data_IF_325801315816
#
_entry.id   IF_325801315816
#
_cell.length_a   1.000
_cell.length_b   1.000
_cell.length_c   1.000
_cell.angle_alpha   90.00
_cell.angle_beta   90.00
_cell.angle_gamma   90.00
#
_symmetry.space_group_name_H-M   'P 1'
#
loop_
_entity.id
_entity.type
_entity.pdbx_description
1 polymer ?
2 non-polymer ?
3 non-polymer ?
4 non-polymer ?
5 water ?
#
# COMPACT_ATOMS: atom_id res chain seq x y z
N UNK A 1 -6.91 -2.95 -20.77
CA UNK A 1 -5.44 -3.25 -20.89
C UNK A 1 -5.06 -4.53 -20.15
N UNK A 2 -4.07 -5.27 -20.68
CA UNK A 2 -3.62 -6.56 -20.12
C UNK A 2 -2.93 -6.44 -18.77
N UNK A 3 -2.00 -5.51 -18.63
CA UNK A 3 -1.30 -5.33 -17.37
C UNK A 3 -1.88 -4.12 -16.65
N UNK A 4 -2.63 -4.39 -15.59
CA UNK A 4 -3.29 -3.33 -14.85
C UNK A 4 -2.61 -3.15 -13.51
N UNK A 5 -2.42 -1.88 -13.12
CA UNK A 5 -1.74 -1.57 -11.87
C UNK A 5 -2.76 -0.92 -10.93
N UNK A 6 -2.86 -1.43 -9.71
CA UNK A 6 -3.75 -0.88 -8.69
C UNK A 6 -2.93 -0.30 -7.54
N UNK A 7 -3.06 1.00 -7.30
CA UNK A 7 -2.29 1.63 -6.25
C UNK A 7 -3.00 2.73 -5.48
N UNK A 8 -2.50 3.04 -4.29
CA UNK A 8 -3.12 4.07 -3.46
C UNK A 8 -2.64 5.41 -3.89
N UNK A 9 -3.55 6.36 -4.05
CA UNK A 9 -3.22 7.71 -4.49
C UNK A 9 -2.98 8.69 -3.34
N UNK A 10 -3.17 8.23 -2.11
CA UNK A 10 -3.03 9.12 -0.98
C UNK A 10 -1.95 8.62 -0.02
N UNK A 11 -2.34 8.22 1.19
CA UNK A 11 -1.38 7.78 2.20
C UNK A 11 -1.67 6.36 2.69
N UNK A 12 -1.98 5.48 1.74
CA UNK A 12 -2.25 4.12 2.11
C UNK A 12 -3.73 3.95 2.56
N UNK A 13 -4.06 2.68 2.82
CA UNK A 13 -5.41 2.37 3.23
C UNK A 13 -6.58 2.94 2.35
N UNK A 14 -6.35 3.19 1.07
CA UNK A 14 -7.49 3.70 0.31
C UNK A 14 -8.52 2.60 0.04
N UNK A 15 -8.04 1.35 0.08
CA UNK A 15 -8.88 0.19 -0.21
C UNK A 15 -8.37 -0.67 -1.37
N UNK A 16 -7.04 -0.82 -1.50
CA UNK A 16 -6.47 -1.63 -2.58
C UNK A 16 -6.84 -3.09 -2.42
N UNK A 17 -6.72 -3.61 -1.18
CA UNK A 17 -7.06 -5.01 -0.97
C UNK A 17 -8.40 -5.38 -1.57
N UNK A 18 -9.50 -4.78 -1.10
CA UNK A 18 -10.81 -5.13 -1.68
C UNK A 18 -10.78 -5.06 -3.20
N UNK A 19 -10.45 -3.89 -3.75
CA UNK A 19 -10.44 -3.72 -5.20
C UNK A 19 -9.57 -4.74 -5.92
N UNK A 20 -8.39 -5.05 -5.40
CA UNK A 20 -7.52 -6.02 -6.06
C UNK A 20 -8.24 -7.34 -6.04
N UNK A 21 -8.80 -7.72 -4.88
CA UNK A 21 -9.49 -9.00 -4.80
C UNK A 21 -10.59 -9.03 -5.84
N UNK A 22 -11.38 -7.98 -5.87
CA UNK A 22 -12.49 -7.85 -6.79
C UNK A 22 -12.01 -7.99 -8.22
N UNK A 23 -11.12 -7.12 -8.64
CA UNK A 23 -10.65 -7.14 -10.02
C UNK A 23 -9.89 -8.40 -10.49
N UNK A 24 -9.39 -9.22 -9.57
CA UNK A 24 -8.61 -10.38 -9.98
C UNK A 24 -9.41 -11.51 -10.57
N UNK A 25 -10.73 -11.37 -10.56
CA UNK A 25 -11.60 -12.41 -11.10
C UNK A 25 -11.15 -12.82 -12.48
N UNK A 26 -10.79 -11.83 -13.28
CA UNK A 26 -10.36 -12.12 -14.63
C UNK A 26 -8.84 -12.24 -14.75
N UNK A 27 -8.09 -12.13 -13.66
CA UNK A 27 -6.63 -12.17 -13.75
C UNK A 27 -5.96 -13.52 -13.59
N UNK A 28 -4.85 -13.69 -14.32
CA UNK A 28 -4.04 -14.90 -14.28
C UNK A 28 -3.04 -14.73 -13.12
N UNK A 29 -2.45 -13.54 -13.03
CA UNK A 29 -1.49 -13.28 -11.96
C UNK A 29 -1.81 -12.02 -11.21
N UNK A 30 -1.30 -11.94 -9.98
CA UNK A 30 -1.43 -10.74 -9.15
C UNK A 30 -0.05 -10.53 -8.53
N UNK A 31 0.51 -9.34 -8.66
CA UNK A 31 1.86 -9.11 -8.16
C UNK A 31 2.06 -7.95 -7.17
N UNK A 32 2.71 -8.25 -6.05
CA UNK A 32 3.06 -7.25 -5.06
C UNK A 32 4.45 -6.84 -5.59
N UNK A 33 4.73 -5.56 -5.69
CA UNK A 33 6.02 -5.12 -6.20
C UNK A 33 6.80 -4.22 -5.25
N UNK A 34 6.29 -4.00 -4.05
CA UNK A 34 6.96 -3.16 -3.05
C UNK A 34 6.32 -3.19 -1.65
N UNK A 35 7.10 -2.77 -0.65
CA UNK A 35 6.70 -2.77 0.74
C UNK A 35 6.93 -4.16 1.33
N UNK A 36 6.29 -4.45 2.45
CA UNK A 36 6.44 -5.76 3.07
C UNK A 36 5.14 -6.00 3.82
N UNK A 37 5.23 -6.41 5.09
CA UNK A 37 4.02 -6.64 5.84
C UNK A 37 3.58 -5.42 6.68
N UNK A 38 4.02 -4.24 6.27
CA UNK A 38 3.63 -3.00 6.93
C UNK A 38 2.24 -2.76 6.34
N UNK A 39 2.02 -3.27 5.14
CA UNK A 39 0.73 -3.16 4.47
C UNK A 39 -0.35 -3.96 5.23
N UNK A 40 -1.60 -3.50 5.10
CA UNK A 40 -2.72 -4.18 5.73
C UNK A 40 -3.91 -4.06 4.81
N UNK A 41 -4.30 -5.18 4.22
CA UNK A 41 -5.40 -5.22 3.27
C UNK A 41 -6.56 -6.08 3.80
N UNK A 42 -7.74 -5.48 3.89
CA UNK A 42 -8.93 -6.18 4.37
C UNK A 42 -9.87 -6.56 3.23
N UNK A 43 -10.03 -7.86 3.03
CA UNK A 43 -10.93 -8.38 2.00
C UNK A 43 -12.14 -8.87 2.73
N UNK A 44 -13.32 -8.55 2.20
CA UNK A 44 -14.60 -8.95 2.77
C UNK A 44 -15.46 -9.60 1.69
N UNK A 45 -15.72 -10.90 1.80
CA UNK A 45 -16.55 -11.61 0.82
C UNK A 45 -17.74 -12.20 1.57
N UNK A 46 -18.95 -11.78 1.19
CA UNK A 46 -20.18 -12.21 1.86
C UNK A 46 -19.97 -12.16 3.37
N UNK A 47 -19.49 -11.03 3.87
CA UNK A 47 -19.27 -10.87 5.28
C UNK A 47 -18.02 -11.43 5.91
N UNK A 48 -17.30 -12.38 5.25
CA UNK A 48 -16.07 -13.00 5.81
C UNK A 48 -14.76 -12.20 5.63
N UNK A 49 -14.30 -11.57 6.71
CA UNK A 49 -13.11 -10.76 6.64
C UNK A 49 -11.78 -11.54 6.55
N UNK A 50 -10.89 -11.10 5.66
CA UNK A 50 -9.56 -11.71 5.48
C UNK A 50 -8.57 -10.57 5.47
N UNK A 51 -7.59 -10.59 6.37
CA UNK A 51 -6.60 -9.50 6.41
C UNK A 51 -5.24 -9.93 5.90
N UNK A 52 -4.86 -9.38 4.77
CA UNK A 52 -3.57 -9.71 4.18
C UNK A 52 -2.54 -8.58 4.49
N UNK A 53 -1.27 -8.94 4.58
CA UNK A 53 -0.24 -7.94 4.83
C UNK A 53 0.84 -8.09 3.76
N UNK A 54 1.52 -9.24 3.78
CA UNK A 54 2.57 -9.57 2.84
C UNK A 54 2.08 -10.37 1.63
N UNK A 55 1.06 -11.19 1.82
CA UNK A 55 0.56 -12.01 0.71
C UNK A 55 -0.34 -11.19 -0.23
N UNK A 56 -0.13 -11.29 -1.54
CA UNK A 56 -0.96 -10.52 -2.48
C UNK A 56 -2.46 -10.79 -2.28
N UNK A 57 -3.28 -9.78 -2.52
CA UNK A 57 -4.70 -9.91 -2.31
C UNK A 57 -5.45 -10.80 -3.31
N UNK A 58 -4.72 -11.43 -4.21
CA UNK A 58 -5.37 -12.33 -5.16
C UNK A 58 -5.33 -13.79 -4.65
N UNK A 59 -4.74 -13.98 -3.47
CA UNK A 59 -4.60 -15.30 -2.86
C UNK A 59 -5.91 -16.07 -2.62
N UNK A 60 -7.04 -15.39 -2.56
CA UNK A 60 -8.32 -16.09 -2.35
C UNK A 60 -8.93 -16.62 -3.63
N UNK A 61 -8.34 -16.32 -4.78
CA UNK A 61 -8.91 -16.80 -6.04
C UNK A 61 -8.01 -17.88 -6.67
N UNK A 62 -8.46 -19.14 -6.61
CA UNK A 62 -7.64 -20.24 -7.13
C UNK A 62 -7.24 -20.13 -8.58
N UNK A 63 -7.94 -19.31 -9.34
CA UNK A 63 -7.61 -19.13 -10.77
C UNK A 63 -6.45 -18.18 -10.95
N UNK A 64 -6.00 -17.54 -9.87
CA UNK A 64 -4.91 -16.56 -9.93
C UNK A 64 -3.66 -17.00 -9.19
N UNK A 65 -2.50 -16.69 -9.76
CA UNK A 65 -1.19 -17.01 -9.16
C UNK A 65 -0.65 -15.74 -8.50
N UNK A 66 -0.52 -15.75 -7.18
CA UNK A 66 -0.04 -14.59 -6.50
C UNK A 66 1.49 -14.55 -6.42
N UNK A 67 2.07 -13.41 -6.81
CA UNK A 67 3.51 -13.25 -6.81
C UNK A 67 4.05 -12.16 -5.93
N UNK A 68 5.11 -12.49 -5.21
CA UNK A 68 5.76 -11.54 -4.35
C UNK A 68 6.98 -11.13 -5.20
N UNK A 69 6.89 -9.93 -5.75
CA UNK A 69 7.95 -9.43 -6.61
C UNK A 69 9.21 -9.07 -5.87
N UNK A 70 10.32 -9.05 -6.60
CA UNK A 70 11.60 -8.73 -6.00
C UNK A 70 11.60 -7.44 -5.19
N UNK A 71 10.74 -6.51 -5.53
CA UNK A 71 10.71 -5.27 -4.79
C UNK A 71 10.33 -5.44 -3.34
N UNK A 72 9.55 -6.45 -3.02
CA UNK A 72 9.09 -6.68 -1.66
C UNK A 72 10.14 -7.10 -0.62
N UNK A 73 10.09 -6.44 0.55
CA UNK A 73 10.97 -6.80 1.63
C UNK A 73 10.14 -7.85 2.36
N UNK A 74 10.67 -9.08 2.36
CA UNK A 74 9.96 -10.22 2.91
C UNK A 74 10.42 -10.83 4.23
N UNK A 75 9.51 -10.85 5.18
CA UNK A 75 9.75 -11.41 6.51
C UNK A 75 9.31 -12.87 6.52
N UNK A 76 10.27 -13.81 6.60
CA UNK A 76 9.96 -15.25 6.61
C UNK A 76 8.93 -15.53 7.70
N UNK A 77 9.16 -15.00 8.90
CA UNK A 77 8.22 -15.16 10.00
C UNK A 77 6.82 -14.69 9.57
N UNK A 78 6.74 -13.49 9.00
CA UNK A 78 5.48 -12.91 8.53
C UNK A 78 4.82 -13.79 7.49
N UNK A 79 5.59 -14.20 6.49
CA UNK A 79 5.02 -15.07 5.48
C UNK A 79 4.41 -16.34 6.11
N UNK A 80 5.22 -17.05 6.91
CA UNK A 80 4.79 -18.26 7.57
C UNK A 80 3.51 -18.05 8.35
N UNK A 81 3.48 -16.99 9.14
CA UNK A 81 2.30 -16.66 9.92
C UNK A 81 1.07 -16.50 9.09
N UNK A 82 1.15 -15.75 8.00
CA UNK A 82 0.01 -15.55 7.14
C UNK A 82 -0.37 -16.84 6.40
N UNK A 83 0.60 -17.52 5.82
CA UNK A 83 0.31 -18.76 5.11
C UNK A 83 -0.53 -19.67 6.01
N UNK A 84 -0.01 -19.92 7.22
CA UNK A 84 -0.70 -20.80 8.15
C UNK A 84 -2.15 -20.35 8.33
N UNK A 85 -2.36 -19.08 8.59
CA UNK A 85 -3.70 -18.56 8.80
C UNK A 85 -4.63 -18.77 7.63
N UNK A 86 -4.12 -18.60 6.41
CA UNK A 86 -4.96 -18.78 5.24
C UNK A 86 -5.25 -20.26 5.00
N UNK A 87 -4.25 -21.09 5.28
CA UNK A 87 -4.36 -22.54 5.12
C UNK A 87 -5.43 -23.15 6.02
N UNK A 88 -5.49 -22.70 7.26
CA UNK A 88 -6.50 -23.21 8.16
C UNK A 88 -7.86 -22.87 7.66
N UNK A 89 -7.94 -21.83 6.81
CA UNK A 89 -9.23 -21.36 6.28
C UNK A 89 -9.57 -21.96 4.91
N UNK A 90 -8.81 -22.96 4.51
CA UNK A 90 -9.09 -23.58 3.23
C UNK A 90 -8.31 -23.03 2.07
N UNK A 91 -7.46 -22.03 2.32
CA UNK A 91 -6.65 -21.45 1.25
C UNK A 91 -5.31 -22.15 1.13
N UNK A 92 -5.12 -22.94 0.07
CA UNK A 92 -3.85 -23.65 -0.14
C UNK A 92 -2.74 -22.71 -0.66
N UNK A 93 -2.36 -21.71 0.14
CA UNK A 93 -1.33 -20.72 -0.27
C UNK A 93 -0.18 -21.26 -1.12
N UNK A 94 0.53 -22.25 -0.62
CA UNK A 94 1.65 -22.83 -1.33
C UNK A 94 1.32 -23.25 -2.74
N UNK A 95 0.05 -23.53 -3.01
CA UNK A 95 -0.32 -23.92 -4.36
C UNK A 95 -0.43 -22.71 -5.27
N UNK A 96 -0.79 -21.54 -4.72
CA UNK A 96 -1.00 -20.30 -5.48
C UNK A 96 0.10 -19.24 -5.40
N UNK A 97 0.93 -19.29 -4.36
CA UNK A 97 1.97 -18.28 -4.15
C UNK A 97 3.38 -18.59 -4.66
N UNK A 98 3.93 -17.66 -5.42
CA UNK A 98 5.28 -17.78 -5.96
C UNK A 98 6.04 -16.56 -5.47
N UNK A 99 7.36 -16.56 -5.59
CA UNK A 99 8.11 -15.41 -5.11
C UNK A 99 9.54 -15.26 -5.63
N UNK A 100 9.98 -14.02 -5.69
CA UNK A 100 11.31 -13.70 -6.19
C UNK A 100 12.48 -13.99 -5.26
N UNK A 101 13.50 -14.65 -5.82
CA UNK A 101 14.71 -14.95 -5.08
C UNK A 101 15.44 -13.64 -4.77
N UNK A 102 15.10 -12.57 -5.48
CA UNK A 102 15.76 -11.29 -5.28
C UNK A 102 15.19 -10.52 -4.11
N UNK A 103 14.09 -10.96 -3.53
CA UNK A 103 13.49 -10.25 -2.41
C UNK A 103 14.42 -10.17 -1.21
N UNK A 104 14.65 -8.96 -0.69
CA UNK A 104 15.52 -8.91 0.50
C UNK A 104 14.73 -9.53 1.69
N UNK A 105 15.45 -10.03 2.70
CA UNK A 105 14.81 -10.64 3.86
C UNK A 105 14.80 -9.66 5.01
N UNK A 106 13.66 -9.65 5.74
CA UNK A 106 13.43 -8.83 6.94
C UNK A 106 13.61 -9.82 8.10
N UNK A 107 14.68 -9.67 8.86
CA UNK A 107 14.96 -10.58 9.95
C UNK A 107 14.82 -9.79 11.22
N UNK A 108 14.98 -10.43 12.38
CA UNK A 108 14.79 -9.74 13.67
C UNK A 108 15.52 -8.44 13.90
N UNK A 109 16.83 -8.42 13.66
CA UNK A 109 17.60 -7.19 13.88
C UNK A 109 16.93 -6.00 13.17
N UNK A 110 16.37 -6.22 11.98
CA UNK A 110 15.70 -5.16 11.23
C UNK A 110 14.65 -4.54 12.16
N UNK A 111 13.86 -5.35 12.87
CA UNK A 111 12.87 -4.74 13.78
C UNK A 111 13.57 -4.08 14.96
N UNK A 112 14.66 -4.71 15.41
CA UNK A 112 15.47 -4.18 16.49
C UNK A 112 15.88 -2.77 16.06
N UNK A 113 16.45 -2.66 14.85
CA UNK A 113 16.86 -1.38 14.27
C UNK A 113 15.69 -0.43 14.13
N UNK A 114 14.61 -0.89 13.50
CA UNK A 114 13.45 -0.05 13.30
C UNK A 114 13.02 0.59 14.62
N UNK A 115 13.02 -0.20 15.70
CA UNK A 115 12.63 0.32 17.00
C UNK A 115 13.65 1.32 17.54
N UNK A 116 14.93 0.95 17.48
CA UNK A 116 15.99 1.84 17.94
C UNK A 116 15.92 3.20 17.25
N UNK A 117 15.95 3.22 15.91
CA UNK A 117 15.92 4.49 15.19
C UNK A 117 14.73 5.30 15.67
N UNK A 118 13.56 4.70 15.54
CA UNK A 118 12.35 5.37 15.95
C UNK A 118 12.56 6.04 17.31
N UNK A 119 13.15 5.30 18.26
CA UNK A 119 13.43 5.83 19.59
C UNK A 119 14.33 7.06 19.46
N UNK A 120 15.49 6.90 18.83
CA UNK A 120 16.43 7.99 18.64
C UNK A 120 15.84 9.29 18.15
N UNK A 121 14.90 9.21 17.21
CA UNK A 121 14.24 10.40 16.65
C UNK A 121 13.36 11.12 17.67
N UNK A 122 13.03 10.44 18.76
CA UNK A 122 12.21 11.05 19.78
C UNK A 122 10.93 11.68 19.27
N UNK A 123 10.82 12.99 19.50
CA UNK A 123 9.62 13.73 19.09
C UNK A 123 9.39 13.73 17.58
N UNK A 124 10.40 14.06 16.79
CA UNK A 124 10.19 14.08 15.35
C UNK A 124 10.20 12.67 14.76
N UNK A 125 9.54 11.74 15.44
CA UNK A 125 9.48 10.33 15.04
C UNK A 125 8.52 10.07 13.88
N UNK A 126 9.01 9.35 12.88
CA UNK A 126 8.27 9.03 11.66
C UNK A 126 6.92 8.32 11.89
N UNK A 127 6.91 7.38 12.82
CA UNK A 127 5.72 6.62 13.08
C UNK A 127 5.66 5.45 12.13
N UNK A 128 6.73 4.66 12.09
CA UNK A 128 6.77 3.50 11.21
C UNK A 128 6.04 2.37 11.87
N UNK A 129 5.43 1.50 11.04
CA UNK A 129 4.65 0.36 11.50
C UNK A 129 5.36 -0.67 12.42
N UNK A 130 6.64 -0.47 12.69
CA UNK A 130 7.34 -1.38 13.58
C UNK A 130 7.82 -2.68 13.00
N UNK A 131 7.52 -2.94 11.73
CA UNK A 131 8.05 -4.14 11.05
C UNK A 131 9.46 -3.65 10.71
N UNK A 132 10.36 -4.45 10.16
CA UNK A 132 11.65 -3.82 9.88
C UNK A 132 11.82 -3.32 8.44
N UNK A 133 10.81 -2.64 7.92
CA UNK A 133 10.84 -2.21 6.53
C UNK A 133 12.02 -1.35 6.15
N UNK A 134 12.24 -0.28 6.92
CA UNK A 134 13.31 0.65 6.66
C UNK A 134 14.67 0.01 6.55
N UNK A 135 15.12 -0.68 7.62
CA UNK A 135 16.42 -1.34 7.64
C UNK A 135 16.60 -2.38 6.54
N UNK A 136 15.56 -3.14 6.25
CA UNK A 136 15.63 -4.15 5.21
C UNK A 136 15.96 -3.46 3.90
N UNK A 137 15.28 -2.34 3.59
CA UNK A 137 15.59 -1.60 2.35
C UNK A 137 17.02 -1.02 2.38
N UNK A 138 17.45 -0.49 3.54
CA UNK A 138 18.82 0.04 3.72
C UNK A 138 19.83 -1.06 3.42
N UNK A 139 19.67 -2.22 4.06
CA UNK A 139 20.55 -3.37 3.83
C UNK A 139 20.58 -3.78 2.34
N UNK A 140 19.44 -3.64 1.66
CA UNK A 140 19.38 -3.91 0.22
C UNK A 140 20.35 -2.95 -0.48
N UNK A 141 20.02 -1.68 -0.39
CA UNK A 141 20.79 -0.61 -1.01
C UNK A 141 22.26 -0.61 -0.61
N UNK A 142 22.57 -0.98 0.63
CA UNK A 142 23.94 -1.00 1.02
C UNK A 142 24.63 -2.24 0.45
N UNK A 143 23.86 -3.16 -0.12
CA UNK A 143 24.39 -4.42 -0.68
C UNK A 143 24.98 -5.37 0.37
N UNK A 144 24.39 -5.40 1.56
CA UNK A 144 24.84 -6.28 2.63
C UNK A 144 23.69 -7.12 3.11
N UNK A 145 22.48 -6.79 2.66
CA UNK A 145 21.33 -7.54 3.09
C UNK A 145 21.22 -8.92 2.45
N UNK A 146 20.47 -9.80 3.11
CA UNK A 146 20.25 -11.14 2.62
C UNK A 146 18.99 -11.14 1.76
N UNK A 147 18.96 -12.01 0.75
CA UNK A 147 17.84 -12.14 -0.14
C UNK A 147 17.35 -13.59 -0.06
N UNK A 148 16.18 -13.86 -0.64
CA UNK A 148 15.67 -15.20 -0.64
C UNK A 148 16.74 -16.16 -1.21
N UNK A 149 17.21 -15.92 -2.43
CA UNK A 149 18.20 -16.78 -3.07
C UNK A 149 19.43 -17.07 -2.21
N UNK A 150 19.65 -16.31 -1.14
CA UNK A 150 20.82 -16.60 -0.31
C UNK A 150 20.64 -17.91 0.43
N UNK A 151 19.39 -18.37 0.55
CA UNK A 151 19.08 -19.61 1.24
C UNK A 151 19.45 -20.84 0.38
N UNK A 152 19.87 -20.60 -0.87
CA UNK A 152 20.24 -21.70 -1.75
C UNK A 152 21.51 -22.37 -1.26
N UNK A 153 22.13 -21.82 -0.22
CA UNK A 153 23.35 -22.39 0.32
C UNK A 153 23.32 -21.98 1.77
N UNK A 154 22.84 -22.88 2.61
CA UNK A 154 22.69 -22.59 4.02
C UNK A 154 23.96 -22.28 4.77
N UNK A 155 25.08 -22.94 4.42
CA UNK A 155 26.35 -22.68 5.10
C UNK A 155 26.89 -21.31 4.80
N UNK A 156 26.84 -20.95 3.53
CA UNK A 156 27.24 -19.64 3.10
C UNK A 156 26.30 -18.64 3.77
N UNK A 157 25.00 -18.99 3.85
CA UNK A 157 24.02 -18.10 4.49
C UNK A 157 24.39 -17.81 5.93
N UNK A 158 24.79 -18.86 6.65
CA UNK A 158 25.23 -18.72 8.04
C UNK A 158 26.43 -17.78 8.10
N UNK A 159 27.31 -17.90 7.11
CA UNK A 159 28.48 -17.02 7.01
C UNK A 159 28.06 -15.57 6.86
N UNK A 160 27.30 -15.26 5.81
CA UNK A 160 26.78 -13.90 5.54
C UNK A 160 25.95 -13.35 6.71
N UNK A 161 25.03 -14.18 7.22
CA UNK A 161 24.19 -13.78 8.35
C UNK A 161 25.04 -13.45 9.60
N UNK A 162 26.07 -14.25 9.90
CA UNK A 162 26.95 -14.03 11.07
C UNK A 162 27.56 -12.64 10.94
N UNK A 163 28.03 -12.33 9.74
CA UNK A 163 28.63 -11.05 9.43
C UNK A 163 27.67 -9.88 9.63
N UNK A 164 26.60 -9.87 8.85
CA UNK A 164 25.62 -8.80 8.89
C UNK A 164 25.09 -8.56 10.30
N UNK A 165 24.94 -9.64 11.06
CA UNK A 165 24.45 -9.54 12.42
C UNK A 165 25.51 -8.93 13.35
N UNK A 166 26.76 -9.42 13.32
CA UNK A 166 27.75 -8.79 14.18
C UNK A 166 27.75 -7.27 13.90
N UNK A 167 27.78 -6.92 12.62
CA UNK A 167 27.77 -5.53 12.18
C UNK A 167 26.65 -4.75 12.85
N UNK A 168 25.42 -5.24 12.70
CA UNK A 168 24.28 -4.54 13.30
C UNK A 168 24.28 -4.59 14.81
N UNK A 169 24.68 -5.74 15.36
CA UNK A 169 24.73 -5.93 16.80
C UNK A 169 25.60 -4.83 17.41
N UNK A 170 26.78 -4.62 16.84
CA UNK A 170 27.69 -3.59 17.34
C UNK A 170 26.96 -2.27 17.53
N UNK A 171 26.24 -1.85 16.49
CA UNK A 171 25.48 -0.60 16.46
C UNK A 171 24.35 -0.57 17.55
N UNK A 172 23.64 -1.68 17.68
CA UNK A 172 22.56 -1.79 18.66
C UNK A 172 23.00 -1.62 20.12
N UNK A 173 24.07 -2.31 20.51
CA UNK A 173 24.52 -2.22 21.89
C UNK A 173 25.40 -1.00 22.21
N UNK A 174 26.36 -0.70 21.35
CA UNK A 174 27.26 0.40 21.62
C UNK A 174 26.70 1.81 21.40
N UNK A 175 25.99 1.99 20.30
CA UNK A 175 25.44 3.30 20.01
C UNK A 175 24.07 3.42 20.63
N UNK A 176 23.13 2.64 20.11
CA UNK A 176 21.77 2.69 20.62
C UNK A 176 21.63 2.22 22.06
N UNK A 177 22.68 1.55 22.56
CA UNK A 177 22.67 1.03 23.92
C UNK A 177 21.43 0.16 24.10
N UNK A 178 21.17 -0.64 23.07
CA UNK A 178 20.03 -1.55 23.02
C UNK A 178 20.54 -2.97 23.10
N UNK A 179 19.64 -3.92 23.34
CA UNK A 179 20.06 -5.33 23.45
C UNK A 179 20.38 -5.92 22.07
N UNK A 180 21.42 -6.75 22.03
CA UNK A 180 21.84 -7.39 20.80
C UNK A 180 20.77 -8.39 20.36
N UNK A 181 20.82 -8.80 19.10
CA UNK A 181 19.86 -9.76 18.60
C UNK A 181 20.65 -11.06 18.39
N UNK A 182 20.25 -12.13 19.05
CA UNK A 182 20.98 -13.37 18.92
C UNK A 182 21.09 -13.99 17.55
N UNK A 183 22.30 -13.96 17.02
CA UNK A 183 22.58 -14.56 15.73
C UNK A 183 21.98 -15.97 15.57
N UNK A 184 22.31 -16.89 16.48
CA UNK A 184 21.81 -18.27 16.39
C UNK A 184 20.30 -18.41 16.39
N UNK A 185 19.62 -17.53 17.11
CA UNK A 185 18.17 -17.55 17.17
C UNK A 185 17.69 -17.24 15.75
N UNK A 186 18.23 -16.17 15.17
CA UNK A 186 17.86 -15.80 13.82
C UNK A 186 18.18 -16.92 12.82
N UNK A 187 19.42 -17.39 12.81
CA UNK A 187 19.76 -18.41 11.85
C UNK A 187 18.82 -19.59 11.95
N UNK A 188 18.49 -20.00 13.19
CA UNK A 188 17.60 -21.13 13.40
C UNK A 188 16.20 -20.90 12.88
N UNK A 189 15.52 -19.86 13.37
CA UNK A 189 14.16 -19.53 12.91
C UNK A 189 14.10 -19.51 11.38
N UNK A 190 15.16 -18.99 10.78
CA UNK A 190 15.27 -18.89 9.33
C UNK A 190 15.39 -20.26 8.65
N UNK A 191 16.41 -21.03 9.02
CA UNK A 191 16.66 -22.35 8.43
C UNK A 191 15.48 -23.29 8.53
N UNK A 192 14.68 -23.15 9.58
CA UNK A 192 13.48 -23.99 9.73
C UNK A 192 12.53 -23.77 8.56
N UNK A 193 12.32 -22.51 8.18
CA UNK A 193 11.41 -22.17 7.07
C UNK A 193 12.06 -22.12 5.68
N UNK A 194 13.37 -21.93 5.64
CA UNK A 194 14.12 -21.87 4.40
C UNK A 194 13.54 -22.73 3.31
N UNK A 195 13.41 -24.04 3.53
CA UNK A 195 12.87 -24.95 2.50
C UNK A 195 11.52 -24.55 1.91
N UNK A 196 10.57 -24.18 2.77
CA UNK A 196 9.25 -23.74 2.31
C UNK A 196 9.51 -22.51 1.42
N UNK A 197 10.23 -21.55 1.98
CA UNK A 197 10.59 -20.31 1.31
C UNK A 197 11.15 -20.61 -0.08
N UNK A 198 12.22 -21.38 -0.14
CA UNK A 198 12.84 -21.69 -1.42
C UNK A 198 11.86 -22.37 -2.39
N UNK A 199 10.98 -23.25 -1.89
CA UNK A 199 10.08 -23.94 -2.77
C UNK A 199 9.22 -23.00 -3.65
N UNK A 200 8.81 -21.85 -3.12
CA UNK A 200 7.99 -20.93 -3.89
C UNK A 200 8.71 -20.03 -4.91
N UNK A 201 10.02 -20.13 -5.00
CA UNK A 201 10.77 -19.30 -5.92
C UNK A 201 10.53 -19.57 -7.40
N UNK A 202 10.49 -18.46 -8.14
CA UNK A 202 10.27 -18.49 -9.57
C UNK A 202 11.04 -17.27 -10.07
N UNK A 203 11.46 -17.34 -11.33
CA UNK A 203 12.12 -16.22 -11.98
C UNK A 203 10.97 -15.28 -12.43
N UNK A 204 10.54 -14.36 -11.57
CA UNK A 204 9.44 -13.41 -11.86
C UNK A 204 9.49 -12.52 -13.16
N UNK A 205 10.66 -11.96 -13.46
CA UNK A 205 10.73 -11.13 -14.65
C UNK A 205 10.39 -11.95 -15.85
N UNK A 206 11.04 -13.10 -15.97
CA UNK A 206 10.80 -13.98 -17.13
C UNK A 206 9.34 -14.46 -17.24
N UNK A 207 8.79 -14.84 -16.08
CA UNK A 207 7.43 -15.32 -16.02
C UNK A 207 6.56 -14.19 -16.53
N UNK A 208 6.78 -12.98 -16.01
CA UNK A 208 6.02 -11.78 -16.46
C UNK A 208 6.25 -11.44 -17.95
N UNK A 209 7.46 -11.58 -18.45
CA UNK A 209 7.68 -11.33 -19.86
C UNK A 209 6.86 -12.35 -20.66
N UNK A 210 6.87 -13.60 -20.23
CA UNK A 210 6.10 -14.66 -20.91
C UNK A 210 4.61 -14.32 -20.82
N UNK A 211 4.11 -14.13 -19.60
CA UNK A 211 2.71 -13.77 -19.45
C UNK A 211 2.38 -12.62 -20.41
N UNK A 212 3.20 -11.59 -20.38
CA UNK A 212 2.99 -10.42 -21.20
C UNK A 212 2.84 -10.80 -22.65
N UNK A 213 3.75 -11.64 -23.15
CA UNK A 213 3.70 -12.09 -24.54
C UNK A 213 2.52 -13.01 -24.89
N UNK A 214 1.85 -13.57 -23.88
CA UNK A 214 0.70 -14.44 -24.09
C UNK A 214 -0.57 -13.63 -24.09
N UNK A 215 -0.58 -12.54 -23.35
CA UNK A 215 -1.76 -11.72 -23.28
C UNK A 215 -2.38 -11.88 -21.91
N UNK A 216 -1.72 -12.64 -21.05
CA UNK A 216 -2.27 -12.85 -19.73
C UNK A 216 -2.62 -11.60 -18.94
N UNK A 217 -3.75 -11.67 -18.26
CA UNK A 217 -4.21 -10.58 -17.42
C UNK A 217 -3.35 -10.60 -16.19
N UNK A 218 -2.70 -9.48 -15.90
CA UNK A 218 -1.86 -9.39 -14.72
C UNK A 218 -2.24 -8.15 -13.94
N UNK A 219 -2.35 -8.28 -12.63
CA UNK A 219 -2.66 -7.16 -11.81
C UNK A 219 -1.50 -6.92 -10.90
N UNK A 220 -1.09 -5.67 -10.78
CA UNK A 220 0.02 -5.32 -9.88
C UNK A 220 -0.65 -4.64 -8.72
N UNK A 221 -0.35 -5.11 -7.52
CA UNK A 221 -0.98 -4.59 -6.33
C UNK A 221 -0.09 -3.65 -5.58
N UNK A 222 -0.53 -2.40 -5.41
CA UNK A 222 0.31 -1.48 -4.68
C UNK A 222 0.14 -1.58 -3.20
N UNK A 223 1.18 -1.19 -2.46
CA UNK A 223 1.18 -1.18 -0.98
C UNK A 223 1.44 0.29 -0.62
N UNK A 224 0.90 0.74 0.50
CA UNK A 224 1.05 2.13 0.90
C UNK A 224 0.45 3.07 -0.17
N UNK A 225 0.77 4.34 -0.13
CA UNK A 225 0.22 5.24 -1.11
C UNK A 225 1.21 6.22 -1.67
N UNK A 226 0.84 6.84 -2.79
CA UNK A 226 1.68 7.80 -3.49
C UNK A 226 2.46 8.78 -2.61
N UNK A 227 1.76 9.48 -1.73
CA UNK A 227 2.41 10.47 -0.88
C UNK A 227 3.35 9.95 0.21
N UNK A 228 3.52 8.63 0.24
CA UNK A 228 4.45 7.97 1.17
C UNK A 228 5.65 7.45 0.39
N UNK A 229 5.73 7.84 -0.87
CA UNK A 229 6.83 7.47 -1.74
C UNK A 229 8.16 8.04 -1.23
N UNK A 230 9.16 7.17 -1.12
CA UNK A 230 10.48 7.58 -0.63
C UNK A 230 11.06 8.80 -1.37
N UNK A 231 10.76 8.90 -2.66
CA UNK A 231 11.26 9.98 -3.51
C UNK A 231 10.26 11.13 -3.62
N UNK A 232 9.03 10.77 -3.93
CA UNK A 232 8.00 11.75 -4.18
C UNK A 232 7.04 12.11 -3.05
N UNK A 233 7.06 11.32 -1.98
CA UNK A 233 6.20 11.59 -0.84
C UNK A 233 6.74 12.66 0.12
N UNK A 234 6.00 12.88 1.21
CA UNK A 234 6.34 13.87 2.22
C UNK A 234 7.56 13.45 3.02
N UNK A 235 8.66 13.25 2.33
CA UNK A 235 9.92 12.88 2.96
C UNK A 235 10.29 13.81 4.16
N UNK A 236 10.80 13.25 5.27
CA UNK A 236 11.13 11.85 5.52
C UNK A 236 9.95 11.06 6.10
N UNK A 237 8.76 11.65 6.12
CA UNK A 237 7.62 11.00 6.68
C UNK A 237 7.00 10.18 5.57
N UNK A 238 7.71 9.13 5.20
CA UNK A 238 7.27 8.30 4.12
C UNK A 238 7.70 6.86 4.37
N UNK A 239 7.36 5.98 3.42
CA UNK A 239 7.76 4.60 3.55
C UNK A 239 9.04 4.56 2.73
N UNK A 240 9.85 3.54 2.92
CA UNK A 240 11.12 3.42 2.21
C UNK A 240 11.15 2.83 0.81
N UNK A 241 9.98 2.64 0.18
CA UNK A 241 9.91 2.12 -1.17
C UNK A 241 9.18 3.13 -2.08
N UNK A 242 9.28 2.93 -3.39
CA UNK A 242 8.59 3.82 -4.34
C UNK A 242 7.21 3.22 -4.51
N UNK A 243 6.22 3.88 -3.91
CA UNK A 243 4.82 3.47 -3.95
C UNK A 243 4.14 3.98 -5.24
N UNK A 244 4.88 4.75 -6.01
CA UNK A 244 4.40 5.28 -7.27
C UNK A 244 4.57 4.18 -8.37
N UNK A 245 3.72 4.26 -9.40
CA UNK A 245 3.72 3.27 -10.49
C UNK A 245 5.08 2.82 -10.98
N UNK A 246 6.11 3.64 -10.77
CA UNK A 246 7.46 3.28 -11.20
C UNK A 246 8.08 2.10 -10.51
N UNK A 247 7.56 1.80 -9.31
CA UNK A 247 8.00 0.65 -8.54
C UNK A 247 7.55 -0.66 -9.18
N UNK A 248 6.48 -0.63 -9.98
CA UNK A 248 5.99 -1.85 -10.61
C UNK A 248 7.10 -2.51 -11.44
N UNK A 249 7.65 -1.77 -12.40
CA UNK A 249 8.71 -2.29 -13.25
C UNK A 249 9.98 -2.55 -12.41
N UNK A 250 10.36 -1.67 -11.49
CA UNK A 250 11.56 -1.93 -10.66
C UNK A 250 11.37 -3.14 -9.70
N UNK A 251 10.24 -3.19 -9.00
CA UNK A 251 9.96 -4.28 -8.09
C UNK A 251 9.31 -5.55 -8.66
N UNK A 252 9.13 -5.62 -9.97
CA UNK A 252 8.54 -6.83 -10.54
C UNK A 252 9.43 -7.35 -11.66
N UNK A 253 10.18 -6.44 -12.30
CA UNK A 253 11.07 -6.83 -13.37
C UNK A 253 10.39 -6.77 -14.71
N UNK A 254 9.10 -6.40 -14.75
CA UNK A 254 8.37 -6.28 -16.01
C UNK A 254 8.77 -4.92 -16.63
N UNK A 255 9.04 -4.90 -17.93
CA UNK A 255 9.43 -3.68 -18.56
C UNK A 255 8.35 -2.61 -18.44
N UNK A 256 8.73 -1.35 -18.11
CA UNK A 256 7.82 -0.19 -17.96
C UNK A 256 6.84 0.02 -19.12
N UNK A 257 7.27 -0.23 -20.34
CA UNK A 257 6.37 -0.07 -21.49
C UNK A 257 5.19 -1.04 -21.48
N UNK A 258 5.21 -2.05 -20.64
CA UNK A 258 4.11 -2.98 -20.61
C UNK A 258 3.05 -2.72 -19.54
N UNK A 259 3.07 -1.55 -18.93
CA UNK A 259 2.02 -1.20 -17.97
C UNK A 259 0.88 -0.67 -18.87
N UNK A 260 -0.32 -1.19 -18.72
CA UNK A 260 -1.37 -0.73 -19.63
C UNK A 260 -2.37 0.29 -19.08
N UNK A 261 -2.74 0.11 -17.81
CA UNK A 261 -3.72 0.96 -17.14
C UNK A 261 -3.27 1.04 -15.70
N UNK A 262 -3.27 2.26 -15.16
CA UNK A 262 -2.90 2.48 -13.77
C UNK A 262 -4.18 2.90 -13.09
N UNK A 263 -4.69 2.06 -12.21
CA UNK A 263 -5.91 2.39 -11.48
C UNK A 263 -5.47 2.93 -10.12
N UNK A 264 -5.94 4.12 -9.76
CA UNK A 264 -5.57 4.70 -8.48
C UNK A 264 -6.75 4.64 -7.51
N UNK A 265 -6.51 4.15 -6.30
CA UNK A 265 -7.58 4.01 -5.35
C UNK A 265 -7.68 5.33 -4.65
N UNK A 266 -8.91 5.84 -4.57
CA UNK A 266 -9.22 7.15 -4.02
C UNK A 266 -10.33 7.01 -2.95
N UNK A 267 -10.00 7.32 -1.69
CA UNK A 267 -10.91 7.21 -0.54
C UNK A 267 -12.11 8.14 -0.37
N UNK A 268 -12.29 9.12 -1.23
CA UNK A 268 -13.45 10.04 -1.06
C UNK A 268 -13.31 10.98 0.16
N UNK A 269 -12.39 10.65 1.06
CA UNK A 269 -12.04 11.49 2.21
C UNK A 269 -10.63 11.02 2.56
N UNK A 270 -9.86 11.80 3.31
CA UNK A 270 -8.48 11.42 3.56
C UNK A 270 -8.11 10.88 4.94
N UNK A 271 -7.07 10.04 4.98
CA UNK A 271 -6.58 9.46 6.23
C UNK A 271 -5.07 9.33 6.19
N UNK A 272 -4.45 9.28 7.36
CA UNK A 272 -3.03 9.13 7.49
C UNK A 272 -2.78 8.49 8.86
N UNK A 273 -1.80 7.61 8.91
CA UNK A 273 -1.35 6.99 10.14
C UNK A 273 0.13 7.29 10.01
N UNK A 274 0.69 7.93 11.03
CA UNK A 274 2.09 8.29 10.99
C UNK A 274 2.17 9.79 10.98
N UNK A 275 3.35 10.31 11.30
CA UNK A 275 3.53 11.75 11.36
C UNK A 275 3.54 12.30 9.95
N UNK A 276 3.46 13.63 9.83
CA UNK A 276 3.55 14.22 8.53
C UNK A 276 2.48 15.18 8.09
N UNK A 277 2.80 15.97 7.05
CA UNK A 277 1.90 16.97 6.47
C UNK A 277 0.57 16.35 6.18
N UNK A 278 -0.48 17.16 6.30
CA UNK A 278 -1.84 16.73 6.02
C UNK A 278 -2.71 17.99 6.09
N UNK A 279 -2.69 18.80 5.00
CA UNK A 279 -3.44 20.06 4.89
C UNK A 279 -4.91 20.01 5.20
N UNK A 280 -5.59 18.99 4.68
CA UNK A 280 -7.01 18.87 4.89
C UNK A 280 -7.38 18.10 6.15
N UNK A 281 -6.41 17.89 7.04
CA UNK A 281 -6.68 17.15 8.26
C UNK A 281 -7.78 17.90 8.99
N UNK A 282 -8.66 17.14 9.64
CA UNK A 282 -9.74 17.71 10.41
C UNK A 282 -9.52 17.30 11.83
N UNK A 283 -9.92 18.16 12.76
CA UNK A 283 -9.79 17.89 14.19
C UNK A 283 -11.12 18.13 14.89
N UNK A 284 -12.15 18.35 14.09
CA UNK A 284 -13.47 18.63 14.61
C UNK A 284 -14.45 17.45 14.54
N UNK A 285 -15.71 17.75 14.82
CA UNK A 285 -16.77 16.75 14.81
C UNK A 285 -16.72 15.91 13.55
N UNK A 286 -16.85 16.54 12.38
CA UNK A 286 -16.83 15.77 11.13
C UNK A 286 -15.63 14.83 11.03
N UNK A 287 -14.47 15.29 11.52
CA UNK A 287 -13.30 14.43 11.49
C UNK A 287 -13.72 13.17 12.23
N UNK A 288 -14.13 13.37 13.49
CA UNK A 288 -14.57 12.27 14.35
C UNK A 288 -15.55 11.40 13.59
N UNK A 289 -16.51 12.04 12.95
CA UNK A 289 -17.51 11.35 12.15
C UNK A 289 -16.83 10.45 11.11
N UNK A 290 -16.04 11.08 10.24
CA UNK A 290 -15.28 10.39 9.16
C UNK A 290 -14.52 9.19 9.72
N UNK A 291 -13.89 9.39 10.87
CA UNK A 291 -13.17 8.31 11.51
C UNK A 291 -14.10 7.17 11.95
N UNK A 292 -15.14 7.49 12.74
CA UNK A 292 -16.08 6.48 13.24
C UNK A 292 -16.76 5.72 12.11
N UNK A 293 -17.47 6.43 11.25
CA UNK A 293 -18.18 5.78 10.16
C UNK A 293 -17.25 4.94 9.31
N UNK A 294 -16.11 5.52 8.93
CA UNK A 294 -15.15 4.80 8.11
C UNK A 294 -14.42 3.74 8.88
N UNK A 295 -14.58 3.71 10.20
CA UNK A 295 -13.90 2.73 11.03
C UNK A 295 -12.40 2.86 10.73
N UNK A 296 -11.94 4.10 10.71
CA UNK A 296 -10.57 4.37 10.37
C UNK A 296 -9.60 4.10 11.47
N UNK A 297 -9.05 2.90 11.44
CA UNK A 297 -8.05 2.45 12.39
C UNK A 297 -7.20 1.44 11.56
N UNK A 298 -5.88 1.66 11.52
CA UNK A 298 -4.96 0.83 10.74
C UNK A 298 -5.05 -0.69 10.79
N UNK A 299 -5.32 -1.31 9.64
CA UNK A 299 -5.43 -2.76 9.51
C UNK A 299 -4.15 -3.52 9.85
N UNK A 300 -3.04 -2.79 10.00
CA UNK A 300 -1.74 -3.36 10.35
C UNK A 300 -1.22 -2.92 11.74
N UNK A 301 -1.89 -1.98 12.38
CA UNK A 301 -1.40 -1.57 13.68
C UNK A 301 -2.52 -1.04 14.58
N UNK A 302 -3.73 -1.08 14.06
CA UNK A 302 -4.90 -0.62 14.80
C UNK A 302 -4.98 0.88 14.94
N UNK A 303 -3.87 1.48 15.39
CA UNK A 303 -3.77 2.92 15.61
C UNK A 303 -4.78 3.76 14.83
N UNK A 304 -5.63 4.49 15.56
CA UNK A 304 -6.61 5.34 14.89
C UNK A 304 -5.90 6.08 13.76
N UNK A 305 -6.64 6.39 12.70
CA UNK A 305 -6.07 7.09 11.57
C UNK A 305 -6.57 8.54 11.58
N UNK A 306 -5.71 9.47 11.15
CA UNK A 306 -6.07 10.87 11.09
C UNK A 306 -6.99 10.97 9.87
N UNK A 307 -8.00 11.84 9.94
CA UNK A 307 -8.92 12.00 8.85
C UNK A 307 -8.98 13.45 8.45
N UNK A 308 -9.38 13.68 7.21
CA UNK A 308 -9.48 15.03 6.68
C UNK A 308 -10.24 14.95 5.39
N UNK A 309 -10.52 16.07 4.74
CA UNK A 309 -11.27 16.04 3.49
C UNK A 309 -10.38 15.58 2.34
N UNK A 310 -10.99 15.04 1.30
CA UNK A 310 -10.27 14.68 0.11
C UNK A 310 -9.51 15.92 -0.34
N UNK A 311 -8.32 15.73 -0.90
CA UNK A 311 -7.48 16.83 -1.36
C UNK A 311 -7.07 16.70 -2.83
N UNK A 312 -7.80 17.38 -3.70
CA UNK A 312 -7.56 17.36 -5.15
C UNK A 312 -6.15 17.82 -5.53
N UNK A 313 -5.55 18.64 -4.70
CA UNK A 313 -4.20 19.11 -4.96
C UNK A 313 -3.23 17.91 -4.80
N UNK A 314 -3.26 17.25 -3.63
CA UNK A 314 -2.42 16.10 -3.35
C UNK A 314 -2.76 15.02 -4.38
N UNK A 315 -4.06 14.75 -4.58
CA UNK A 315 -4.55 13.75 -5.57
C UNK A 315 -4.01 14.12 -6.94
N UNK A 316 -4.05 15.39 -7.30
CA UNK A 316 -3.47 15.75 -8.57
C UNK A 316 -1.95 15.44 -8.72
N UNK A 317 -1.16 15.49 -7.66
CA UNK A 317 0.27 15.12 -7.79
C UNK A 317 0.27 13.63 -8.13
N UNK A 318 -0.57 12.89 -7.43
CA UNK A 318 -0.68 11.45 -7.66
C UNK A 318 -1.03 11.16 -9.13
N UNK A 319 -1.93 11.93 -9.71
CA UNK A 319 -2.32 11.75 -11.10
C UNK A 319 -1.09 11.82 -12.02
N UNK A 320 -0.28 12.87 -11.88
CA UNK A 320 0.89 12.93 -12.74
C UNK A 320 1.98 11.90 -12.40
N UNK A 321 2.31 11.74 -11.13
CA UNK A 321 3.32 10.77 -10.75
C UNK A 321 3.03 9.35 -11.29
N UNK A 322 1.79 8.90 -11.16
CA UNK A 322 1.41 7.55 -11.58
C UNK A 322 0.80 7.35 -12.96
N UNK A 323 0.70 8.41 -13.76
CA UNK A 323 0.04 8.30 -15.07
C UNK A 323 -1.35 7.68 -14.85
N UNK A 324 -2.07 8.09 -13.81
CA UNK A 324 -3.39 7.50 -13.62
C UNK A 324 -4.19 7.36 -14.94
N UNK A 325 -4.94 6.28 -15.01
CA UNK A 325 -5.79 6.02 -16.16
C UNK A 325 -7.23 6.24 -15.68
N UNK A 326 -7.48 5.91 -14.41
CA UNK A 326 -8.79 6.09 -13.82
C UNK A 326 -8.70 5.99 -12.32
N UNK A 327 -9.79 6.30 -11.65
CA UNK A 327 -9.84 6.24 -10.19
C UNK A 327 -10.85 5.21 -9.75
N UNK A 328 -10.72 4.77 -8.51
CA UNK A 328 -11.71 3.88 -7.94
C UNK A 328 -12.15 4.57 -6.68
N UNK A 329 -13.22 5.37 -6.79
CA UNK A 329 -13.74 6.10 -5.67
C UNK A 329 -14.22 5.11 -4.63
N UNK A 330 -13.53 5.09 -3.49
CA UNK A 330 -13.89 4.17 -2.45
C UNK A 330 -14.48 4.93 -1.26
N UNK A 331 -15.20 4.17 -0.42
CA UNK A 331 -15.87 4.64 0.79
C UNK A 331 -16.85 5.80 0.64
N UNK A 332 -17.39 5.99 -0.56
CA UNK A 332 -18.37 7.05 -0.80
C UNK A 332 -19.50 6.95 0.24
N UNK A 333 -19.89 5.70 0.53
CA UNK A 333 -20.94 5.39 1.49
C UNK A 333 -20.68 5.99 2.83
N UNK A 334 -19.45 6.41 3.08
CA UNK A 334 -19.09 6.96 4.39
C UNK A 334 -19.48 8.43 4.57
N UNK A 335 -19.66 9.13 3.46
CA UNK A 335 -20.03 10.54 3.51
C UNK A 335 -21.53 10.75 3.83
N UNK A 336 -22.34 9.73 3.56
CA UNK A 336 -23.79 9.77 3.82
C UNK A 336 -24.13 10.41 5.15
N UNK A 337 -25.09 11.36 5.11
CA UNK A 337 -25.53 12.02 6.33
C UNK A 337 -24.84 13.32 6.70
N UNK A 338 -23.87 13.75 5.91
CA UNK A 338 -23.20 15.00 6.17
C UNK A 338 -24.06 16.08 5.52
N UNK A 339 -24.03 17.28 6.10
CA UNK A 339 -24.77 18.42 5.56
C UNK A 339 -24.06 18.92 4.31
N UNK A 340 -22.74 18.97 4.37
CA UNK A 340 -21.97 19.39 3.21
C UNK A 340 -20.60 18.76 3.20
N UNK A 341 -20.09 18.51 2.01
CA UNK A 341 -18.77 17.91 1.86
C UNK A 341 -17.93 18.96 1.17
N UNK A 342 -16.61 18.81 1.19
CA UNK A 342 -15.77 19.79 0.52
C UNK A 342 -14.47 19.18 0.04
N UNK A 343 -13.96 19.75 -1.04
CA UNK A 343 -12.73 19.27 -1.65
C UNK A 343 -11.68 20.37 -1.62
N UNK A 344 -10.47 20.03 -1.19
CA UNK A 344 -9.41 21.01 -1.24
C UNK A 344 -9.00 21.16 -2.72
N UNK A 345 -9.23 22.36 -3.28
CA UNK A 345 -8.91 22.67 -4.68
C UNK A 345 -7.60 23.43 -4.89
N UNK A 346 -7.13 24.16 -3.87
CA UNK A 346 -5.86 24.88 -3.98
C UNK A 346 -5.18 25.03 -2.61
N UNK A 347 -3.88 25.29 -2.61
CA UNK A 347 -3.16 25.49 -1.35
C UNK A 347 -2.83 26.98 -1.21
N UNK A 348 -3.02 27.51 -0.01
CA UNK A 348 -2.64 28.88 0.26
C UNK A 348 -1.25 28.73 0.92
N UNK A 349 -0.20 29.17 0.25
CA UNK A 349 1.13 29.02 0.81
C UNK A 349 1.34 30.08 1.88
N UNK A 350 2.30 29.88 2.79
CA UNK A 350 2.61 30.82 3.87
C UNK A 350 3.09 32.21 3.44
N UNK A 351 3.51 32.38 2.19
CA UNK A 351 3.95 33.71 1.76
C UNK A 351 2.85 34.41 1.02
N UNK A 352 1.64 33.87 1.17
CA UNK A 352 0.46 34.46 0.57
C UNK A 352 0.09 33.95 -0.80
N UNK A 353 1.04 33.25 -1.42
CA UNK A 353 0.82 32.74 -2.77
C UNK A 353 -0.20 31.61 -2.78
N UNK A 354 -1.06 31.61 -3.79
CA UNK A 354 -2.05 30.54 -3.91
C UNK A 354 -1.51 29.58 -4.99
N UNK A 355 -1.51 28.29 -4.69
CA UNK A 355 -0.97 27.35 -5.62
C UNK A 355 -1.83 26.09 -5.75
N UNK A 356 -1.81 25.45 -6.93
CA UNK A 356 -2.56 24.21 -7.14
C UNK A 356 -1.63 23.02 -7.29
N UNK A 357 -0.38 23.24 -6.83
CA UNK A 357 0.67 22.24 -6.85
C UNK A 357 1.12 22.00 -5.39
N UNK A 358 1.59 20.79 -5.09
CA UNK A 358 1.99 20.44 -3.73
C UNK A 358 3.47 20.60 -3.56
N UNK A 359 3.97 20.86 -2.33
CA UNK A 359 5.43 20.98 -2.11
C UNK A 359 5.89 19.49 -2.03
N UNK A 360 7.18 19.23 -1.92
CA UNK A 360 7.60 17.85 -1.84
C UNK A 360 7.90 17.39 -0.40
N UNK A 361 9.06 17.78 0.13
CA UNK A 361 9.45 17.37 1.46
C UNK A 361 8.53 17.97 2.50
N UNK A 362 8.40 17.27 3.63
CA UNK A 362 7.54 17.70 4.74
C UNK A 362 7.69 19.15 5.18
N UNK A 363 8.92 19.58 5.48
CA UNK A 363 9.17 20.95 5.94
C UNK A 363 8.57 21.98 4.99
N UNK A 364 8.51 21.70 3.70
CA UNK A 364 7.94 22.62 2.73
C UNK A 364 6.42 22.70 2.82
N UNK A 365 5.80 21.76 3.56
CA UNK A 365 4.34 21.79 3.78
C UNK A 365 4.01 22.53 5.07
N UNK A 366 5.06 22.73 5.86
CA UNK A 366 5.01 23.41 7.15
C UNK A 366 3.74 24.14 7.47
N UNK A 367 3.52 25.29 6.83
CA UNK A 367 2.31 26.02 7.15
C UNK A 367 1.28 26.20 6.03
N UNK A 368 1.20 25.28 5.08
CA UNK A 368 0.25 25.48 4.00
C UNK A 368 -1.14 25.31 4.55
N UNK A 369 -2.12 25.95 3.93
CA UNK A 369 -3.50 25.87 4.38
C UNK A 369 -4.40 25.48 3.22
N UNK A 370 -5.46 24.72 3.50
CA UNK A 370 -6.33 24.33 2.40
C UNK A 370 -7.39 25.34 1.97
N UNK A 371 -7.53 25.53 0.66
CA UNK A 371 -8.57 26.41 0.14
C UNK A 371 -9.62 25.43 -0.43
N UNK A 372 -10.81 25.42 0.18
CA UNK A 372 -11.86 24.48 -0.21
C UNK A 372 -12.93 24.87 -1.24
N UNK A 373 -13.66 23.84 -1.67
CA UNK A 373 -14.79 24.00 -2.55
C UNK A 373 -15.82 23.29 -1.66
N UNK A 374 -16.98 23.88 -1.40
CA UNK A 374 -17.95 23.22 -0.53
C UNK A 374 -19.19 22.78 -1.29
N UNK A 375 -19.39 21.47 -1.39
CA UNK A 375 -20.53 20.91 -2.09
C UNK A 375 -21.64 20.44 -1.14
N UNK A 376 -22.88 20.44 -1.61
CA UNK A 376 -23.92 19.98 -0.69
C UNK A 376 -23.78 18.45 -0.43
N UNK A 377 -23.98 18.03 0.82
CA UNK A 377 -23.86 16.62 1.14
C UNK A 377 -25.08 15.89 0.62
N UNK A 378 -25.36 14.73 1.21
CA UNK A 378 -26.53 13.92 0.84
C UNK A 378 -26.93 13.06 2.04
N UNK A 379 -28.23 13.01 2.32
CA UNK A 379 -28.70 12.25 3.46
C UNK A 379 -29.07 10.83 3.12
N UNK A 380 -29.39 10.58 1.86
CA UNK A 380 -29.76 9.23 1.47
C UNK A 380 -28.57 8.29 1.77
N UNK A 381 -28.83 6.99 1.82
CA UNK A 381 -27.79 6.00 2.08
C UNK A 381 -27.24 5.53 0.74
N UNK A 382 -25.90 5.42 0.63
CA UNK A 382 -25.32 4.92 -0.62
C UNK A 382 -24.65 3.55 -0.36
N UNK A 383 -24.67 3.13 0.90
CA UNK A 383 -24.07 1.86 1.29
C UNK A 383 -24.58 0.70 0.49
N UNK A 384 -23.67 -0.10 -0.04
CA UNK A 384 -24.08 -1.26 -0.80
C UNK A 384 -24.66 -0.97 -2.17
N UNK A 385 -24.93 0.30 -2.48
CA UNK A 385 -25.48 0.64 -3.79
C UNK A 385 -24.50 0.15 -4.85
N UNK A 386 -25.02 -0.52 -5.87
CA UNK A 386 -24.20 -1.08 -6.96
C UNK A 386 -24.54 -0.52 -8.35
N UNK A 387 -25.30 0.57 -8.40
CA UNK A 387 -25.69 1.18 -9.67
C UNK A 387 -25.81 2.67 -9.43
N UNK A 388 -25.19 3.46 -10.31
CA UNK A 388 -25.24 4.92 -10.18
C UNK A 388 -26.63 5.40 -9.84
N UNK A 389 -27.64 4.92 -10.55
CA UNK A 389 -29.03 5.28 -10.28
C UNK A 389 -29.35 5.30 -8.79
N UNK A 390 -28.78 4.36 -8.06
CA UNK A 390 -29.06 4.30 -6.63
C UNK A 390 -28.40 5.38 -5.82
N UNK A 391 -27.56 6.18 -6.47
CA UNK A 391 -26.86 7.26 -5.78
C UNK A 391 -27.62 8.53 -6.01
N UNK A 392 -27.80 9.35 -4.96
CA UNK A 392 -28.53 10.63 -5.02
C UNK A 392 -27.74 11.60 -5.88
N UNK A 393 -28.38 12.60 -6.48
CA UNK A 393 -27.63 13.52 -7.35
C UNK A 393 -26.46 14.20 -6.69
N UNK A 394 -26.62 14.57 -5.42
CA UNK A 394 -25.57 15.23 -4.64
C UNK A 394 -24.29 14.42 -4.80
N UNK A 395 -24.40 13.10 -4.62
CA UNK A 395 -23.27 12.18 -4.76
C UNK A 395 -22.70 12.21 -6.19
N UNK A 396 -23.56 12.22 -7.19
CA UNK A 396 -23.12 12.21 -8.58
C UNK A 396 -22.31 13.45 -8.89
N UNK A 397 -22.73 14.57 -8.31
CA UNK A 397 -22.04 15.85 -8.52
C UNK A 397 -20.68 15.78 -7.84
N UNK A 398 -20.62 15.33 -6.59
CA UNK A 398 -19.33 15.19 -5.92
C UNK A 398 -18.37 14.38 -6.81
N UNK A 399 -18.89 13.28 -7.36
CA UNK A 399 -18.10 12.42 -8.23
C UNK A 399 -17.68 13.17 -9.49
N UNK A 400 -18.60 13.85 -10.17
CA UNK A 400 -18.21 14.59 -11.37
C UNK A 400 -17.22 15.68 -11.05
N UNK A 401 -17.39 16.28 -9.88
CA UNK A 401 -16.51 17.36 -9.47
C UNK A 401 -15.09 16.82 -9.32
N UNK A 402 -14.95 15.63 -8.76
CA UNK A 402 -13.62 15.07 -8.61
C UNK A 402 -13.03 14.87 -10.01
N UNK A 403 -13.81 14.32 -10.92
CA UNK A 403 -13.34 14.13 -12.29
C UNK A 403 -12.90 15.49 -12.89
N UNK A 404 -13.75 16.49 -12.78
CA UNK A 404 -13.44 17.82 -13.31
C UNK A 404 -12.16 18.32 -12.70
N UNK A 405 -12.08 18.24 -11.38
CA UNK A 405 -10.89 18.71 -10.67
C UNK A 405 -9.60 17.91 -10.88
N UNK A 406 -9.70 16.68 -11.41
CA UNK A 406 -8.51 15.88 -11.61
C UNK A 406 -8.25 15.51 -13.07
N UNK A 407 -9.28 15.46 -13.90
CA UNK A 407 -9.07 15.11 -15.29
C UNK A 407 -8.95 13.62 -15.54
N UNK A 408 -9.26 12.83 -14.51
CA UNK A 408 -9.23 11.38 -14.62
C UNK A 408 -10.63 10.84 -14.27
N UNK A 409 -11.18 9.92 -15.08
CA UNK A 409 -12.52 9.40 -14.75
C UNK A 409 -12.57 8.42 -13.55
N UNK A 410 -13.71 8.40 -12.86
CA UNK A 410 -13.90 7.48 -11.75
C UNK A 410 -14.55 6.26 -12.39
N UNK A 411 -13.72 5.33 -12.83
CA UNK A 411 -14.20 4.13 -13.46
C UNK A 411 -14.83 3.10 -12.55
N UNK A 412 -14.57 3.18 -11.25
CA UNK A 412 -15.09 2.21 -10.29
C UNK A 412 -15.47 2.96 -9.03
N UNK A 413 -16.64 2.65 -8.47
CA UNK A 413 -17.10 3.32 -7.26
C UNK A 413 -17.43 2.19 -6.30
N UNK A 414 -16.86 2.26 -5.09
CA UNK A 414 -17.03 1.26 -4.04
C UNK A 414 -17.92 1.85 -2.92
N UNK A 415 -18.94 1.09 -2.51
CA UNK A 415 -19.88 1.58 -1.50
C UNK A 415 -20.04 0.69 -0.26
N UNK A 416 -18.97 -0.01 0.12
CA UNK A 416 -19.02 -0.85 1.29
C UNK A 416 -17.82 -1.76 1.25
N UNK A 417 -17.47 -2.43 2.37
CA UNK A 417 -16.30 -3.33 2.41
C UNK A 417 -16.37 -4.62 1.63
N UNK A 418 -17.58 -5.13 1.41
CA UNK A 418 -17.77 -6.41 0.73
C UNK A 418 -17.51 -6.39 -0.77
N UNK A 419 -16.73 -7.34 -1.25
CA UNK A 419 -16.38 -7.48 -2.66
C UNK A 419 -17.41 -6.94 -3.68
N UNK A 420 -18.64 -7.46 -3.60
CA UNK A 420 -19.74 -7.11 -4.49
C UNK A 420 -20.42 -5.75 -4.27
N UNK A 421 -20.02 -4.99 -3.25
CA UNK A 421 -20.57 -3.67 -2.97
C UNK A 421 -19.77 -2.64 -3.76
N UNK A 422 -19.87 -2.76 -5.08
CA UNK A 422 -19.10 -1.93 -5.96
C UNK A 422 -19.83 -1.64 -7.28
N UNK A 423 -19.39 -0.58 -7.97
CA UNK A 423 -19.95 -0.17 -9.25
C UNK A 423 -18.78 -0.15 -10.17
N UNK A 424 -18.74 -1.07 -11.12
CA UNK A 424 -17.65 -1.09 -12.07
C UNK A 424 -18.13 -0.38 -13.32
N UNK A 425 -17.79 0.89 -13.47
CA UNK A 425 -18.22 1.65 -14.62
C UNK A 425 -17.35 1.35 -15.84
N UNK A 426 -16.06 1.09 -15.63
CA UNK A 426 -15.10 0.74 -16.68
C UNK A 426 -14.05 -0.21 -16.06
N UNK A 427 -14.08 -1.47 -16.49
CA UNK A 427 -13.17 -2.49 -16.02
C UNK A 427 -11.85 -2.30 -16.74
N UNK A 428 -10.83 -1.87 -16.02
CA UNK A 428 -9.49 -1.65 -16.56
C UNK A 428 -8.98 -2.70 -17.57
N UNK A 429 -9.38 -3.98 -17.41
CA UNK A 429 -8.93 -5.05 -18.31
C UNK A 429 -9.37 -4.92 -19.77
N UNK A 430 -10.54 -4.32 -19.98
CA UNK A 430 -11.10 -4.05 -21.31
C UNK A 430 -10.59 -2.68 -21.77
N UNK A 431 -10.45 -1.74 -20.82
CA UNK A 431 -9.99 -0.39 -21.12
C UNK A 431 -8.79 -0.33 -22.07
#
# INVERSE_FOLDING_TARGET
>A
GNNVVVLGTQWGDEGKGKIVDLLTERAKYVVRYQGGHNAGHTLVINGEKTVLHLIPSGILRENVTSIIGNGVVLSPAALMKEMKELEDRGIPVRERLLLSEACPLILDYHVALDNAREKARGAKAIGTTGRGIGPAYEDKVARRGLRVGDLFDKETFAEKLKEVMEYHNFQLVNYYKAEAVDYQKVLDDTMAVADILTSMVVDVSDLLDQARQRGDFVMFEGAQGTLLDIDHGTYPYVTSSNTTAGGVATGSGLGPRYVDYVLGILKAYSTRVGAGPFPTELFDETGEFLCKQGNEFGATTGLRRRTGWLDTVAVRRAVQLNSLSGFCLTKLDVLDGLKEVKLCVAYRMPDGREVTTTPLAADDWKGVEPIYETMPGWSESTFGVKDRSGLPQAALNYIKRIEELTGVPIDIISTGPDRTETMILRDPFDA
#
